data_IF_333706819238
#
_entry.id   IF_333706819238
#
_cell.length_a   1.000
_cell.length_b   1.000
_cell.length_c   1.000
_cell.angle_alpha   90.00
_cell.angle_beta   90.00
_cell.angle_gamma   90.00
#
_symmetry.space_group_name_H-M   'P 1'
#
loop_
_entity.id
_entity.type
_entity.pdbx_description
1 polymer ?
#
# COMPACT_ATOMS: atom_id res chain seq x y z
N UNK A 1 -13.88 60.67 -23.51
CA UNK A 1 -12.56 61.35 -24.43
C UNK A 1 -13.95 60.97 -26.05
N UNK A 2 -14.66 59.78 -26.33
CA UNK A 2 -15.27 60.20 -27.58
C UNK A 2 -16.66 61.10 -27.49
N UNK A 3 -17.30 61.49 -26.47
CA UNK A 3 -18.10 62.37 -26.33
C UNK A 3 -17.44 63.60 -26.37
N UNK A 4 -16.30 63.96 -26.25
CA UNK A 4 -15.70 64.86 -26.42
C UNK A 4 -15.12 65.57 -27.81
N UNK A 5 -15.00 64.15 -28.13
CA UNK A 5 -14.42 64.26 -29.68
C UNK A 5 -15.90 64.65 -30.69
N UNK A 6 -16.89 64.12 -29.71
CA UNK A 6 -18.24 63.91 -30.86
C UNK A 6 -18.75 65.63 -30.86
N UNK A 7 -18.76 66.18 -29.55
CA UNK A 7 -18.87 67.64 -29.39
C UNK A 7 -17.87 68.36 -30.01
N UNK A 8 -17.02 68.26 -30.20
CA UNK A 8 -15.98 69.39 -30.76
C UNK A 8 -16.34 68.95 -32.64
N UNK A 9 -16.60 68.28 -32.94
CA UNK A 9 -16.81 67.69 -33.85
C UNK A 9 -18.09 68.13 -34.50
N UNK A 10 -19.58 68.60 -33.40
CA UNK A 10 -20.54 68.88 -33.70
C UNK A 10 -20.36 70.43 -34.02
N UNK A 11 -19.67 70.92 -33.23
CA UNK A 11 -19.30 72.12 -32.99
C UNK A 11 -18.44 72.79 -34.54
N UNK A 12 -17.43 71.99 -35.27
CA UNK A 12 -16.60 71.99 -35.80
C UNK A 12 -17.98 72.34 -37.25
N UNK A 13 -19.08 71.28 -37.45
CA UNK A 13 -19.58 71.17 -38.07
C UNK A 13 -20.81 71.76 -38.56
N UNK A 14 -21.63 72.47 -36.95
CA UNK A 14 -22.04 73.60 -37.33
C UNK A 14 -21.43 74.74 -37.73
N UNK A 15 -20.16 75.17 -37.26
CA UNK A 15 -19.38 76.14 -37.39
C UNK A 15 -19.13 76.55 -39.03
N UNK A 16 -18.97 75.25 -39.88
CA UNK A 16 -18.92 74.94 -40.82
C UNK A 16 -20.12 75.12 -41.70
N UNK A 17 -20.83 74.68 -41.30
CA UNK A 17 -22.72 75.04 -41.79
C UNK A 17 -22.98 76.42 -41.75
N UNK A 18 -22.79 76.94 -40.95
CA UNK A 18 -22.94 78.28 -40.81
C UNK A 18 -22.68 79.22 -41.64
N UNK A 19 -21.06 79.12 -41.80
CA UNK A 19 -20.40 79.50 -42.69
C UNK A 19 -20.60 79.42 -44.41
N UNK A 20 -21.35 78.64 -44.48
CA UNK A 20 -22.12 78.40 -45.76
C UNK A 20 -23.24 78.50 -45.92
N UNK A 21 -24.17 78.48 -45.26
CA UNK A 21 -24.96 78.39 -44.67
C UNK A 21 -25.51 80.31 -45.04
N UNK A 22 -24.59 81.08 -44.45
CA UNK A 22 -24.28 82.62 -44.33
C UNK A 22 -24.20 83.52 -45.81
N UNK A 23 -24.02 82.26 -47.03
CA UNK A 23 -23.68 82.51 -48.10
C UNK A 23 -24.53 82.74 -49.21
N UNK A 24 -25.80 82.03 -48.64
CA UNK A 24 -27.35 81.73 -49.38
C UNK A 24 -28.18 82.88 -48.74
N UNK A 25 -28.74 83.67 -50.47
CA UNK A 25 -29.89 84.87 -50.39
C UNK A 25 -31.09 84.06 -49.73
N UNK A 26 -32.12 84.38 -48.57
CA UNK A 26 -33.04 84.14 -48.81
C UNK A 26 -33.86 84.16 -47.16
N UNK A 27 -34.99 85.47 -47.37
CA UNK A 27 -35.29 85.72 -45.92
C UNK A 27 -36.77 85.16 -46.41
N UNK A 28 -36.92 85.10 -45.06
CA UNK A 28 -38.77 84.57 -44.76
C UNK A 28 -39.04 86.09 -43.48
N UNK A 29 -40.05 86.55 -44.45
CA UNK A 29 -40.60 87.76 -44.04
C UNK A 29 -41.54 86.90 -42.83
N UNK A 30 -41.42 87.24 -41.31
CA UNK A 30 -42.67 86.95 -40.16
C UNK A 30 -42.59 88.20 -39.84
N UNK A 31 -44.19 88.92 -40.42
CA UNK A 31 -45.03 90.13 -39.98
C UNK A 31 -45.61 89.74 -38.39
N UNK A 32 -45.12 90.25 -37.41
CA UNK A 32 -45.93 90.43 -36.39
C UNK A 32 -46.36 91.95 -36.06
N UNK A 33 -47.20 92.10 -36.86
CA UNK A 33 -48.59 93.22 -36.52
C UNK A 33 -48.21 94.72 -36.05
N UNK A 34 -46.80 94.78 -35.74
CA UNK A 34 -46.53 95.78 -34.96
C UNK A 34 -44.90 97.05 -36.06
N UNK A 35 -45.67 97.12 -37.56
CA UNK A 35 -44.63 97.55 -37.59
C UNK A 35 -42.34 97.54 -37.84
N UNK A 36 -42.73 96.65 -37.24
CA UNK A 36 -40.77 96.26 -37.21
C UNK A 36 -40.73 95.18 -37.76
N UNK A 37 -40.18 95.34 -38.78
CA UNK A 37 -39.74 94.10 -39.68
C UNK A 37 -38.53 93.72 -38.96
N UNK A 38 -38.46 92.40 -38.26
CA UNK A 38 -37.62 91.58 -37.97
C UNK A 38 -37.20 90.37 -39.37
N UNK A 39 -36.49 91.08 -40.29
CA UNK A 39 -36.07 90.24 -40.90
C UNK A 39 -34.77 89.21 -40.24
N UNK A 40 -36.11 88.16 -40.34
CA UNK A 40 -34.81 86.85 -39.57
C UNK A 40 -34.37 85.59 -40.92
N UNK A 41 -33.56 85.75 -41.31
CA UNK A 41 -33.12 84.83 -42.33
C UNK A 41 -33.28 83.40 -41.87
N UNK A 42 -34.05 82.58 -42.98
CA UNK A 42 -34.69 81.48 -42.29
C UNK A 42 -33.42 79.98 -41.73
N UNK A 43 -32.01 80.16 -42.22
CA UNK A 43 -31.27 80.21 -41.74
C UNK A 43 -30.98 80.10 -40.36
N UNK A 44 -31.29 81.02 -39.71
CA UNK A 44 -31.04 81.22 -37.97
C UNK A 44 -31.75 80.61 -37.38
N UNK A 45 -33.41 80.33 -37.94
CA UNK A 45 -34.33 79.26 -37.44
C UNK A 45 -33.84 77.83 -37.42
N UNK A 46 -33.06 77.61 -38.81
CA UNK A 46 -32.85 76.03 -38.59
C UNK A 46 -31.63 75.39 -37.85
N UNK A 47 -30.60 76.83 -38.08
CA UNK A 47 -29.68 76.76 -37.01
C UNK A 47 -30.26 76.62 -35.85
N UNK A 48 -30.86 77.55 -35.46
CA UNK A 48 -31.60 77.31 -33.60
C UNK A 48 -31.69 75.59 -33.32
N UNK A 49 -32.92 74.94 -34.28
CA UNK A 49 -33.47 74.11 -34.39
C UNK A 49 -32.39 72.47 -34.11
N UNK A 50 -31.36 73.00 -35.01
CA UNK A 50 -30.18 72.11 -35.14
C UNK A 50 -29.36 71.79 -33.95
N UNK A 51 -29.01 73.31 -33.13
CA UNK A 51 -28.34 73.62 -32.04
C UNK A 51 -29.60 73.19 -30.81
N UNK A 52 -30.74 73.35 -30.56
CA UNK A 52 -31.90 72.71 -29.72
C UNK A 52 -31.51 71.05 -29.77
N UNK A 53 -32.18 70.31 -30.79
CA UNK A 53 -32.03 69.26 -31.60
C UNK A 53 -30.73 68.39 -30.79
N UNK A 54 -29.12 69.31 -30.87
CA UNK A 54 -28.07 68.61 -30.51
C UNK A 54 -27.81 68.67 -28.76
N UNK A 55 -28.69 70.20 -28.45
CA UNK A 55 -28.67 69.80 -27.03
C UNK A 55 -29.53 68.95 -26.16
N UNK A 56 -30.52 68.78 -26.68
CA UNK A 56 -31.35 67.73 -25.98
C UNK A 56 -30.85 66.71 -26.52
N UNK A 57 -29.98 65.85 -27.30
CA UNK A 57 -29.11 64.82 -27.52
C UNK A 57 -28.18 64.54 -26.44
N UNK A 58 -27.79 65.92 -25.99
CA UNK A 58 -26.67 65.92 -25.67
C UNK A 58 -27.39 65.69 -24.00
N UNK A 59 -28.20 66.31 -23.42
CA UNK A 59 -28.80 66.10 -22.14
C UNK A 59 -28.73 64.25 -22.08
N UNK A 60 -29.77 63.87 -23.06
CA UNK A 60 -30.34 62.20 -22.71
C UNK A 60 -29.14 61.53 -22.75
N UNK A 61 -28.17 61.78 -23.68
CA UNK A 61 -26.77 61.40 -23.63
C UNK A 61 -26.15 61.40 -22.33
N UNK A 62 -26.10 62.41 -21.87
CA UNK A 62 -25.37 62.52 -20.25
C UNK A 62 -26.34 61.67 -19.17
N UNK A 63 -27.68 61.74 -19.47
CA UNK A 63 -28.77 61.20 -18.26
C UNK A 63 -28.68 59.79 -18.82
N UNK A 64 -28.59 59.44 -19.99
CA UNK A 64 -28.49 57.80 -19.87
C UNK A 64 -27.25 56.92 -19.31
N UNK A 65 -26.11 57.82 -19.60
CA UNK A 65 -24.73 57.50 -19.18
C UNK A 65 -24.38 58.27 -17.54
N UNK A 66 -25.44 58.25 -16.63
CA UNK A 66 -25.48 58.56 -15.33
C UNK A 66 -26.25 57.20 -15.23
N UNK A 67 -27.09 56.94 -15.71
CA UNK A 67 -27.91 55.33 -15.60
C UNK A 67 -27.27 53.99 -15.62
N UNK A 68 -26.53 54.22 -16.33
CA UNK A 68 -26.07 53.24 -17.26
C UNK A 68 -24.66 52.77 -16.89
N UNK A 69 -23.94 53.41 -16.64
CA UNK A 69 -22.64 54.32 -15.60
C UNK A 69 -22.74 52.88 -13.85
N UNK A 70 -23.62 53.21 -13.32
CA UNK A 70 -23.64 52.22 -12.02
C UNK A 70 -23.35 50.61 -12.65
N UNK A 71 -24.32 50.34 -13.63
CA UNK A 71 -24.50 49.00 -13.95
C UNK A 71 -23.04 48.59 -14.99
N UNK A 72 -22.67 49.35 -15.41
CA UNK A 72 -21.04 48.91 -15.80
C UNK A 72 -19.95 48.55 -14.97
N UNK A 73 -20.02 49.72 -14.03
CA UNK A 73 -19.10 49.60 -12.96
C UNK A 73 -19.64 48.36 -11.78
N UNK A 74 -19.86 48.34 -11.65
CA UNK A 74 -20.42 46.89 -10.53
C UNK A 74 -20.30 45.98 -10.91
N UNK A 75 -20.12 45.29 -12.77
CA UNK A 75 -19.36 44.24 -13.06
C UNK A 75 -18.16 44.28 -12.92
N UNK A 76 -17.57 45.19 -13.28
CA UNK A 76 -16.03 45.57 -13.36
C UNK A 76 -15.86 45.17 -11.41
N UNK A 77 -15.97 46.16 -10.63
CA UNK A 77 -15.55 45.33 -9.49
C UNK A 77 -15.95 44.17 -8.88
N UNK A 78 -17.44 43.60 -9.26
CA UNK A 78 -17.44 41.86 -9.32
C UNK A 78 -16.52 41.48 -9.98
N UNK A 79 -15.55 41.74 -11.02
CA UNK A 79 -14.80 40.93 -12.03
C UNK A 79 -13.74 40.86 -10.79
N UNK A 80 -13.22 42.00 -10.56
CA UNK A 80 -11.89 42.01 -10.04
C UNK A 80 -11.45 41.59 -8.80
N UNK A 81 -12.79 41.82 -7.72
CA UNK A 81 -13.18 40.80 -6.38
C UNK A 81 -13.06 39.30 -6.85
N UNK A 82 -13.03 38.83 -7.75
CA UNK A 82 -13.16 36.99 -7.72
C UNK A 82 -11.75 37.13 -8.74
N UNK A 83 -11.51 37.67 -9.76
CA UNK A 83 -9.75 37.22 -9.75
C UNK A 83 -8.73 37.34 -8.71
N UNK A 84 -8.85 38.92 -7.53
CA UNK A 84 -8.33 38.82 -6.34
C UNK A 84 -8.78 37.64 -5.50
N UNK A 85 -9.36 37.53 -4.96
CA UNK A 85 -10.27 36.15 -4.92
C UNK A 85 -9.50 34.89 -5.19
N UNK A 86 -9.63 34.59 -6.76
CA UNK A 86 -8.51 33.57 -7.21
C UNK A 86 -7.51 33.48 -7.41
N UNK A 87 -6.12 34.74 -7.09
CA UNK A 87 -4.92 34.89 -7.09
C UNK A 87 -4.95 34.42 -5.39
N UNK A 88 -5.85 35.05 -4.27
CA UNK A 88 -5.61 34.48 -2.93
C UNK A 88 -6.00 33.18 -2.55
N UNK A 89 -6.41 32.15 -3.34
CA UNK A 89 -7.18 30.73 -3.70
C UNK A 89 -5.26 30.36 -3.43
N UNK A 90 -4.78 30.56 -5.03
CA UNK A 90 -3.45 29.98 -5.16
C UNK A 90 -2.44 30.57 -4.12
N UNK A 91 -2.41 32.12 -3.55
CA UNK A 91 -1.29 32.06 -3.31
C UNK A 91 -1.26 31.50 -1.73
N UNK A 92 -2.41 31.60 -1.28
CA UNK A 92 -2.91 30.32 0.03
C UNK A 92 -2.95 28.83 -0.01
N UNK A 93 -2.99 28.32 -1.36
CA UNK A 93 -2.48 27.00 -1.16
C UNK A 93 -0.83 27.07 -0.92
N UNK A 94 -0.31 27.59 -2.09
CA UNK A 94 1.37 27.74 -1.89
C UNK A 94 1.51 28.26 -0.46
N UNK A 95 0.73 29.08 0.02
CA UNK A 95 1.82 29.35 1.58
C UNK A 95 1.13 28.21 2.41
N UNK A 96 -0.13 27.38 2.27
CA UNK A 96 0.00 26.36 2.97
C UNK A 96 0.76 25.14 2.92
N UNK A 97 0.91 24.73 1.90
CA UNK A 97 2.11 23.80 1.28
C UNK A 97 3.45 24.27 1.63
N UNK A 98 3.98 25.85 1.83
CA UNK A 98 4.95 26.24 2.37
C UNK A 98 5.46 26.12 4.21
N UNK A 99 3.96 25.57 4.76
CA UNK A 99 3.94 25.32 6.05
C UNK A 99 3.26 26.81 6.58
N UNK A 100 3.40 27.88 6.15
CA UNK A 100 2.89 29.24 6.89
C UNK A 100 1.53 29.25 6.80
N UNK A 101 0.98 29.08 8.50
CA UNK A 101 -0.58 28.84 8.53
C UNK A 101 -1.09 30.56 8.73
N UNK A 102 -0.06 31.48 9.09
CA UNK A 102 -0.72 32.82 9.40
C UNK A 102 -1.14 32.87 8.13
N UNK A 103 -0.30 32.97 7.19
CA UNK A 103 -0.71 33.79 5.91
C UNK A 103 -1.61 32.93 5.10
N UNK A 104 -1.51 31.38 5.18
CA UNK A 104 -2.63 30.64 4.59
C UNK A 104 -4.25 30.83 5.25
N UNK A 105 -4.34 31.23 6.35
CA UNK A 105 -5.96 31.29 6.79
C UNK A 105 -6.30 32.86 6.66
N UNK A 106 -5.46 33.75 6.45
CA UNK A 106 -5.48 34.77 5.86
C UNK A 106 -6.16 35.03 4.48
N UNK A 107 -5.03 34.33 3.77
CA UNK A 107 -5.68 34.39 2.43
C UNK A 107 -6.81 33.32 1.76
N UNK A 108 -7.11 32.12 3.01
CA UNK A 108 -8.22 31.52 3.13
C UNK A 108 -9.46 31.90 3.55
N UNK A 109 -9.34 33.12 4.04
CA UNK A 109 -10.67 34.03 4.65
C UNK A 109 -10.97 35.14 3.30
N UNK A 110 -9.75 35.57 2.97
CA UNK A 110 -9.95 36.46 1.65
C UNK A 110 -10.58 35.71 0.23
N UNK A 111 -10.47 34.30 -0.01
CA UNK A 111 -10.94 33.52 -0.91
C UNK A 111 -12.42 33.27 -0.50
N UNK A 112 -12.21 33.13 0.82
CA UNK A 112 -13.67 32.41 0.99
C UNK A 112 -15.21 33.48 0.41
N UNK A 113 -14.65 34.60 0.79
CA UNK A 113 -15.68 35.86 0.53
C UNK A 113 -16.35 35.69 -0.96
N UNK A 114 -15.45 35.42 -1.88
CA UNK A 114 -15.40 36.27 -3.08
C UNK A 114 -14.87 34.70 -4.19
N UNK A 115 -14.18 33.81 -4.43
CA UNK A 115 -13.94 33.18 -4.86
C UNK A 115 -15.05 32.10 -5.83
N UNK A 116 -14.88 31.98 -7.28
CA UNK A 116 -15.71 31.18 -7.80
C UNK A 116 -16.07 29.93 -7.77
N UNK A 117 -15.31 28.93 -7.02
CA UNK A 117 -15.60 27.95 -6.88
C UNK A 117 -15.09 27.53 -5.62
N UNK A 118 -16.22 26.97 -4.91
CA UNK A 118 -16.56 26.51 -3.68
C UNK A 118 -15.58 25.12 -3.13
N UNK A 119 -15.58 24.70 -4.06
CA UNK A 119 -14.38 22.91 -4.00
C UNK A 119 -13.02 23.62 -3.36
N UNK A 120 -12.68 24.51 -4.23
CA UNK A 120 -11.32 25.22 -3.99
C UNK A 120 -11.17 25.83 -2.90
N UNK A 121 -11.99 26.90 -2.74
CA UNK A 121 -12.52 27.44 -1.23
C UNK A 121 -12.17 26.12 -0.50
N UNK A 122 -13.35 25.47 0.32
CA UNK A 122 -13.17 24.01 0.87
C UNK A 122 -11.57 23.65 0.78
N UNK A 123 -11.37 23.33 -0.13
CA UNK A 123 -9.54 22.53 0.12
C UNK A 123 -9.14 23.46 0.52
N UNK A 124 -8.96 24.96 0.33
CA UNK A 124 -8.26 25.82 0.92
C UNK A 124 -8.52 25.65 2.45
N UNK A 125 -9.53 25.92 2.61
CA UNK A 125 -10.08 25.71 4.13
C UNK A 125 -9.72 24.27 4.62
N UNK A 126 -9.77 23.30 4.30
CA UNK A 126 -9.23 21.90 4.81
C UNK A 126 -7.79 22.35 4.74
N UNK A 127 -7.14 22.61 4.12
CA UNK A 127 -5.48 22.69 4.58
C UNK A 127 -4.95 23.47 4.92
N UNK A 128 -5.41 24.59 4.83
CA UNK A 128 -5.23 25.42 6.46
C UNK A 128 -5.22 25.60 7.70
N UNK A 129 -6.48 24.21 8.06
CA UNK A 129 -6.88 24.17 9.21
C UNK A 129 -5.92 23.10 9.89
N UNK A 130 -5.85 21.85 8.67
CA UNK A 130 -4.70 20.78 8.92
C UNK A 130 -3.55 21.73 9.19
N UNK A 131 -2.59 22.50 8.29
CA UNK A 131 -1.52 23.03 8.91
C UNK A 131 -1.46 24.17 10.39
N UNK A 132 -2.97 24.34 10.97
CA UNK A 132 -3.35 25.18 11.82
C UNK A 132 -3.33 24.26 13.19
N UNK A 133 -3.42 22.60 12.80
CA UNK A 133 -3.61 21.97 14.01
C UNK A 133 -4.90 22.00 14.44
N UNK A 134 -6.30 22.44 13.48
CA UNK A 134 -7.59 22.55 13.74
C UNK A 134 -8.26 21.12 13.27
N UNK A 135 -8.13 20.30 13.69
CA UNK A 135 -8.60 19.04 13.24
C UNK A 135 -10.28 18.96 12.97
N UNK A 136 -10.57 19.56 13.56
CA UNK A 136 -12.47 19.63 13.88
C UNK A 136 -12.39 20.34 12.53
N UNK A 137 -11.94 21.92 12.53
CA UNK A 137 -11.95 22.39 11.28
C UNK A 137 -11.66 21.60 9.66
N UNK A 138 -10.78 20.82 9.87
CA UNK A 138 -10.25 20.11 8.81
C UNK A 138 -10.86 19.12 8.00
N UNK A 139 -11.92 18.36 9.26
CA UNK A 139 -12.25 17.37 9.13
C UNK A 139 -13.94 17.91 8.39
N UNK A 140 -14.79 19.18 9.03
CA UNK A 140 -16.11 19.90 8.69
C UNK A 140 -15.26 20.17 6.92
N UNK A 141 -14.45 20.66 6.54
CA UNK A 141 -14.01 21.27 5.36
C UNK A 141 -13.76 19.66 4.23
N UNK A 142 -13.18 18.84 4.91
CA UNK A 142 -13.17 18.26 4.07
C UNK A 142 -14.06 17.46 3.88
N UNK A 143 -15.13 16.80 4.69
CA UNK A 143 -16.28 16.42 4.73
C UNK A 143 -17.47 17.31 3.36
N UNK A 144 -17.43 18.14 3.62
CA UNK A 144 -17.96 18.91 2.90
C UNK A 144 -17.58 18.94 1.44
N UNK A 145 -16.21 18.97 1.47
CA UNK A 145 -15.68 18.79 0.01
C UNK A 145 -15.71 17.27 -0.98
N UNK A 146 -16.21 16.55 0.11
CA UNK A 146 -16.61 14.99 -0.21
C UNK A 146 -17.60 15.34 -0.59
N UNK A 147 -18.69 16.01 -0.65
CA UNK A 147 -20.36 16.24 -1.18
C UNK A 147 -20.29 16.45 -2.07
N UNK A 148 -19.43 17.48 -2.69
CA UNK A 148 -19.71 18.45 -4.02
C UNK A 148 -19.28 17.67 -4.91
N UNK A 149 -19.95 17.80 -6.38
CA UNK A 149 -19.85 16.95 -7.85
C UNK A 149 -18.29 17.37 -7.90
N UNK A 150 -17.87 16.39 -8.05
CA UNK A 150 -15.79 16.80 -8.87
C UNK A 150 -15.37 16.79 -7.47
N UNK A 151 -15.48 17.42 -6.44
CA UNK A 151 -14.69 17.52 -4.83
C UNK A 151 -14.75 15.80 -4.35
N UNK A 152 -15.64 14.99 -4.69
CA UNK A 152 -15.66 13.80 -3.70
C UNK A 152 -14.42 12.93 -3.92
N UNK A 153 -13.89 12.62 -3.99
CA UNK A 153 -12.16 12.26 -4.19
C UNK A 153 -11.09 12.52 -3.65
N UNK A 154 -10.82 14.07 -3.95
CA UNK A 154 -10.35 15.39 -3.27
C UNK A 154 -10.86 15.31 -1.34
N UNK A 155 -11.58 15.00 -0.94
CA UNK A 155 -12.76 15.49 0.11
C UNK A 155 -12.33 14.18 0.74
N UNK A 156 -12.72 12.94 -0.09
CA UNK A 156 -12.52 11.91 0.78
C UNK A 156 -10.58 11.11 0.68
N UNK A 157 -10.22 11.85 0.33
CA UNK A 157 -8.72 11.78 0.04
C UNK A 157 -8.42 12.56 1.44
N UNK A 158 -8.55 13.66 1.12
CA UNK A 158 -7.94 14.58 2.51
C UNK A 158 -8.77 14.13 3.86
N UNK A 159 -9.96 13.40 4.23
CA UNK A 159 -10.35 13.32 4.94
C UNK A 159 -10.00 11.92 5.90
N UNK A 160 -9.41 10.89 4.61
CA UNK A 160 -8.47 9.52 4.77
C UNK A 160 -7.19 9.98 5.66
N UNK A 161 -6.69 11.17 4.90
CA UNK A 161 -5.29 11.54 5.30
C UNK A 161 -5.30 12.19 6.77
N UNK A 162 -6.09 13.30 6.98
CA UNK A 162 -6.22 13.90 8.56
C UNK A 162 -6.48 12.87 9.52
N UNK A 163 -7.63 12.04 9.18
CA UNK A 163 -7.70 10.62 10.14
C UNK A 163 -6.44 9.93 10.53
N UNK A 164 -5.91 9.68 9.21
CA UNK A 164 -4.44 8.92 9.52
C UNK A 164 -3.79 9.57 10.57
N UNK A 165 -3.49 10.50 9.92
CA UNK A 165 -2.16 11.57 10.98
C UNK A 165 -3.04 12.05 12.42
N UNK A 166 -3.95 11.46 12.41
CA UNK A 166 -4.72 11.67 14.39
C UNK A 166 -4.54 10.28 14.77
N UNK A 167 -3.75 9.12 14.19
CA UNK A 167 -4.08 7.58 14.27
C UNK A 167 -5.25 7.35 13.98
N UNK A 168 -6.40 7.46 13.52
CA UNK A 168 -7.71 7.36 13.57
C UNK A 168 -7.75 6.21 12.01
N UNK A 169 -6.83 5.10 12.30
CA UNK A 169 -7.18 3.73 11.59
C UNK A 169 -8.90 3.38 10.70
N UNK A 170 -9.54 3.46 11.75
CA UNK A 170 -10.87 3.08 11.50
C UNK A 170 -11.69 4.19 10.52
N UNK A 171 -11.52 5.33 10.93
CA UNK A 171 -12.26 6.60 10.03
C UNK A 171 -11.25 6.73 8.22
N UNK A 172 -9.94 6.68 8.36
CA UNK A 172 -9.25 6.26 7.60
C UNK A 172 -9.89 5.27 6.44
N UNK A 173 -9.68 4.30 6.91
CA UNK A 173 -10.73 2.69 6.41
C UNK A 173 -11.37 3.22 5.60
N UNK A 174 -12.74 3.77 6.47
CA UNK A 174 -14.24 3.99 6.10
C UNK A 174 -14.07 5.55 4.83
N UNK A 175 -13.12 6.20 4.84
CA UNK A 175 -12.95 7.24 3.91
C UNK A 175 -12.41 6.58 2.67
N UNK A 176 -11.33 5.47 2.77
CA UNK A 176 -10.93 4.92 1.52
C UNK A 176 -11.64 3.84 0.88
N UNK A 177 -12.40 3.15 1.71
CA UNK A 177 -13.46 2.24 1.23
C UNK A 177 -14.93 2.92 0.29
N UNK A 178 -14.82 4.26 0.83
CA UNK A 178 -16.14 5.39 0.11
C UNK A 178 -15.26 5.55 -1.16
N UNK A 179 -14.56 6.11 -0.85
CA UNK A 179 -13.65 5.95 -2.51
C UNK A 179 -13.34 5.54 -3.77
N UNK A 180 -13.36 4.33 -3.02
CA UNK A 180 -13.03 2.39 -4.03
C UNK A 180 -14.47 2.75 -4.67
N UNK A 181 -15.40 3.14 -3.56
CA UNK A 181 -17.06 2.62 -4.40
C UNK A 181 -17.26 3.92 -5.73
N UNK A 182 -16.17 4.65 -6.02
CA UNK A 182 -16.66 5.41 -6.94
C UNK A 182 -15.95 5.32 -7.78
N UNK A 183 -16.55 5.30 -9.29
CA UNK A 183 -15.41 5.00 -10.39
C UNK A 183 -14.34 6.05 -10.80
N UNK A 184 -13.51 5.96 -10.03
CA UNK A 184 -12.06 6.57 -10.35
C UNK A 184 -11.02 5.84 -10.82
N UNK A 185 -10.35 6.62 -11.47
CA UNK A 185 -8.55 6.30 -11.93
C UNK A 185 -7.75 5.65 -11.09
N UNK A 186 -8.21 6.51 -9.71
CA UNK A 186 -6.92 6.98 -9.22
C UNK A 186 -6.99 5.62 -8.52
N UNK A 187 -5.39 5.23 -8.04
CA UNK A 187 -5.32 4.23 -7.28
C UNK A 187 -5.04 4.42 -5.17
N UNK A 188 -4.65 5.79 -5.23
CA UNK A 188 -4.90 6.02 -3.49
C UNK A 188 -5.95 5.18 -2.79
N UNK A 189 -6.82 4.54 -3.48
CA UNK A 189 -8.05 4.34 -2.29
C UNK A 189 -7.95 2.95 -1.97
N UNK A 190 -7.57 2.61 -3.27
CA UNK A 190 -7.13 0.71 -3.13
C UNK A 190 -5.93 0.29 -2.50
N UNK A 191 -4.92 1.45 -2.81
CA UNK A 191 -3.30 1.34 -1.97
C UNK A 191 -3.81 1.63 -0.70
N UNK A 192 -4.36 2.31 -0.21
CA UNK A 192 -5.01 3.26 1.09
C UNK A 192 -5.87 2.30 1.80
N UNK A 193 -6.70 1.32 1.40
CA UNK A 193 -7.73 0.66 2.02
C UNK A 193 -6.75 -1.10 2.31
N UNK A 194 -6.31 -0.89 1.03
CA UNK A 194 -5.32 -2.69 1.11
C UNK A 194 -4.41 -2.55 2.24
N UNK A 195 -3.69 -1.76 2.25
CA UNK A 195 -2.57 -1.20 2.94
C UNK A 195 -3.02 -1.67 4.55
N UNK A 196 -3.98 -0.83 4.78
CA UNK A 196 -4.69 -0.43 6.42
C UNK A 196 -5.13 -1.52 6.40
N UNK A 197 -5.32 -2.36 5.66
CA UNK A 197 -6.54 -3.81 5.82
C UNK A 197 -4.92 -4.70 6.09
N UNK A 198 -4.57 -4.91 5.51
CA UNK A 198 -2.99 -5.78 5.55
C UNK A 198 -2.19 -5.56 6.62
N UNK A 199 -2.15 -4.24 7.31
CA UNK A 199 -1.51 -3.86 8.36
C UNK A 199 -2.29 -4.35 9.78
N UNK A 200 -3.09 -4.10 9.70
CA UNK A 200 -4.45 -4.42 10.71
C UNK A 200 -4.39 -7.00 11.01
N UNK A 201 -3.59 -6.78 10.11
CA UNK A 201 -3.81 -8.77 9.58
C UNK A 201 -5.51 -8.92 9.03
N UNK A 202 -5.97 -7.73 8.71
CA UNK A 202 -7.51 -8.16 7.94
C UNK A 202 -7.55 -9.32 6.82
N UNK A 203 -7.00 -10.19 6.83
CA UNK A 203 -6.62 -10.82 5.38
C UNK A 203 -7.84 -11.04 4.57
N UNK A 204 -8.90 -11.51 4.99
CA UNK A 204 -10.03 -11.69 4.31
C UNK A 204 -10.45 -10.37 3.74
N UNK A 205 -10.82 -9.63 4.26
CA UNK A 205 -10.83 -8.08 3.69
C UNK A 205 -9.73 -7.68 2.57
N UNK A 206 -8.73 -7.77 3.49
CA UNK A 206 -7.31 -7.55 1.90
C UNK A 206 -7.62 -8.28 0.54
N UNK A 207 -7.86 -9.23 0.78
CA UNK A 207 -8.22 -10.21 -0.24
C UNK A 207 -9.45 -10.20 -1.30
N UNK A 208 -10.33 -9.41 -0.77
CA UNK A 208 -11.41 -8.65 -1.70
C UNK A 208 -11.08 -7.18 -1.91
N UNK A 209 -10.72 -6.55 -1.12
CA UNK A 209 -10.03 -5.61 -1.90
C UNK A 209 -9.01 -5.60 -3.20
N UNK A 210 -8.34 -6.68 -2.99
CA UNK A 210 -6.57 -7.13 -4.04
C UNK A 210 -7.97 -7.94 -5.28
N UNK A 211 -9.24 -8.53 -4.78
CA UNK A 211 -9.81 -8.90 -5.94
C UNK A 211 -10.60 -7.64 -6.85
N UNK A 212 -11.13 -6.44 -6.15
CA UNK A 212 -11.51 -5.59 -6.89
C UNK A 212 -10.46 -4.76 -7.46
N UNK A 213 -9.34 -4.51 -7.00
CA UNK A 213 -8.22 -4.12 -7.38
C UNK A 213 -7.99 -4.80 -8.82
N UNK A 214 -7.81 -5.99 -9.23
CA UNK A 214 -7.60 -6.66 -10.25
C UNK A 214 -8.45 -6.38 -11.30
N UNK A 215 -10.09 -6.25 -10.72
CA UNK A 215 -10.73 -6.27 -12.00
C UNK A 215 -10.87 -4.71 -12.51
N UNK A 216 -10.15 -3.73 -11.60
CA UNK A 216 -10.16 -2.29 -11.81
C UNK A 216 -8.70 -1.55 -12.38
N UNK A 217 -8.26 -2.87 -12.37
CA UNK A 217 -6.47 -2.94 -13.16
C UNK A 217 -5.40 -2.28 -12.38
N UNK A 218 -5.94 -2.11 -10.72
CA UNK A 218 -4.60 -1.34 -10.29
C UNK A 218 -3.79 -2.11 -9.69
N UNK A 219 -3.95 -3.47 -10.03
CA UNK A 219 -3.12 -4.56 -9.58
C UNK A 219 -2.34 -5.29 -10.63
N UNK A 220 -1.76 -6.42 -11.56
CA UNK A 220 -2.33 -7.11 -11.71
C UNK A 220 -0.66 -7.55 -12.28
N UNK A 221 -0.66 -9.11 -12.83
CA UNK A 221 0.12 -9.83 -13.05
C UNK A 221 1.12 -10.54 -12.10
N UNK A 222 2.24 -10.66 -11.84
CA UNK A 222 2.92 -11.83 -10.84
C UNK A 222 2.81 -10.72 -9.61
N UNK A 223 2.98 -10.06 -9.35
CA UNK A 223 2.29 -9.14 -8.05
C UNK A 223 1.13 -9.53 -7.37
N UNK A 224 -0.07 -9.37 -8.25
CA UNK A 224 -0.96 -10.16 -7.69
C UNK A 224 -1.03 -11.44 -7.68
N UNK A 225 -0.45 -12.29 -8.09
CA UNK A 225 -0.47 -13.75 -7.57
C UNK A 225 0.14 -13.94 -6.85
N UNK A 226 1.66 -13.23 -5.93
CA UNK A 226 2.33 -13.30 -5.47
C UNK A 226 1.79 -12.79 -3.99
N UNK A 227 1.04 -12.08 -3.81
CA UNK A 227 0.41 -11.24 -3.24
C UNK A 227 -1.28 -11.87 -2.45
N UNK A 228 -1.85 -12.37 -3.69
CA UNK A 228 -3.05 -13.42 -2.97
C UNK A 228 -2.35 -15.01 -3.01
N UNK A 229 -1.49 -15.48 -3.03
CA UNK A 229 -0.32 -16.75 -2.58
C UNK A 229 -0.26 -16.02 -1.02
N UNK A 230 -0.01 -15.34 -0.66
CA UNK A 230 0.50 -14.73 0.94
C UNK A 230 -0.76 -15.11 1.71
N UNK A 231 -1.79 -14.07 0.88
CA UNK A 231 -2.73 -13.89 1.98
C UNK A 231 -3.78 -15.04 2.28
N UNK A 232 -3.91 -15.68 1.06
CA UNK A 232 -4.34 -17.03 0.88
C UNK A 232 -3.75 -18.02 1.93
N UNK A 233 -2.38 -17.86 2.45
CA UNK A 233 -1.51 -19.21 3.37
C UNK A 233 -1.74 -17.99 4.35
N UNK A 234 -1.85 -16.98 4.71
CA UNK A 234 -1.83 -16.18 5.95
C UNK A 234 -3.75 -16.36 6.88
N UNK A 235 -4.59 -16.01 5.80
CA UNK A 235 -5.66 -16.36 6.09
C UNK A 235 -5.94 -17.71 6.62
N UNK A 236 -5.46 -18.80 5.76
CA UNK A 236 -4.97 -20.38 5.96
C UNK A 236 -4.56 -20.90 7.46
N UNK A 237 -3.71 -20.01 8.14
CA UNK A 237 -2.92 -20.01 9.38
C UNK A 237 -3.99 -19.56 10.80
N UNK A 238 -4.90 -18.61 10.00
CA UNK A 238 -5.62 -18.07 11.52
C UNK A 238 -7.01 -18.57 11.64
N UNK A 239 -7.29 -19.52 10.60
CA UNK A 239 -8.80 -20.42 10.83
C UNK A 239 -8.66 -21.37 11.50
N UNK A 240 -9.78 -21.35 12.55
CA UNK A 240 -9.88 -22.33 13.52
C UNK A 240 -9.64 -23.88 13.05
N UNK A 241 -9.97 -24.66 13.79
CA UNK A 241 -9.75 -26.00 13.08
C UNK A 241 -11.43 -26.69 12.69
N UNK A 242 -12.41 -25.97 13.15
CA UNK A 242 -13.69 -26.76 12.32
C UNK A 242 -13.57 -26.26 11.04
N UNK A 243 -12.87 -24.98 10.69
CA UNK A 243 -12.70 -24.44 9.19
C UNK A 243 -11.71 -25.26 8.29
N UNK A 244 -10.86 -26.40 8.41
CA UNK A 244 -10.17 -27.11 8.34
C UNK A 244 -10.19 -27.33 6.64
N UNK A 245 -11.49 -27.63 6.21
CA UNK A 245 -12.23 -27.84 5.02
C UNK A 245 -11.82 -26.65 4.29
N UNK A 246 -11.99 -25.48 4.28
CA UNK A 246 -11.57 -24.03 3.46
C UNK A 246 -10.15 -23.20 3.82
N UNK A 247 -9.76 -23.63 5.20
CA UNK A 247 -8.49 -23.88 5.29
C UNK A 247 -7.28 -24.60 4.13
N UNK A 248 -7.41 -25.68 4.00
CA UNK A 248 -7.30 -26.61 2.60
C UNK A 248 -7.57 -25.63 1.06
N UNK A 249 -8.70 -25.54 0.90
CA UNK A 249 -8.81 -24.53 -0.50
C UNK A 249 -8.04 -23.65 -0.46
N UNK A 250 -7.59 -22.68 0.70
CA UNK A 250 -7.44 -21.40 0.34
C UNK A 250 -5.70 -21.88 0.40
N UNK A 251 -5.13 -22.49 1.01
CA UNK A 251 -3.80 -23.34 0.49
C UNK A 251 -3.85 -23.61 -0.62
N UNK A 252 -4.60 -24.66 -1.44
CA UNK A 252 -4.89 -24.66 -2.92
C UNK A 252 -4.77 -23.94 -3.42
N UNK A 253 -5.70 -22.85 -3.75
CA UNK A 253 -5.22 -21.66 -4.44
C UNK A 253 -4.31 -20.47 -4.11
N UNK A 254 -3.68 -21.00 -2.97
CA UNK A 254 -2.16 -20.11 -3.25
C UNK A 254 -1.40 -20.51 -3.72
N UNK A 255 -1.20 -22.26 -3.50
CA UNK A 255 0.03 -23.10 -4.32
C UNK A 255 -0.54 -22.99 -5.79
N UNK A 256 -1.58 -22.69 -6.50
CA UNK A 256 -2.04 -22.07 -7.31
C UNK A 256 -1.66 -20.89 -7.90
N UNK A 257 -1.41 -20.51 -7.22
CA UNK A 257 -1.45 -18.67 -7.31
C UNK A 257 0.06 -18.51 -7.42
N UNK A 258 0.95 -18.86 -6.46
CA UNK A 258 2.49 -18.87 -6.59
C UNK A 258 3.11 -20.01 -6.19
N UNK A 259 3.29 -21.04 -7.12
CA UNK A 259 4.02 -22.48 -6.55
C UNK A 259 5.22 -22.06 -5.95
N UNK A 260 5.64 -20.97 -6.39
CA UNK A 260 7.38 -20.57 -5.57
C UNK A 260 7.46 -20.18 -4.39
N UNK A 261 5.93 -20.15 -3.41
CA UNK A 261 5.81 -19.83 -2.49
C UNK A 261 5.70 -21.05 -1.32
N UNK A 262 6.88 -21.47 -0.65
CA UNK A 262 7.77 -22.17 0.07
C UNK A 262 6.24 -22.44 1.75
N UNK A 263 6.17 -21.49 1.82
CA UNK A 263 5.25 -21.50 3.15
C UNK A 263 3.56 -22.10 2.84
N UNK A 264 3.13 -21.57 1.69
CA UNK A 264 2.05 -21.98 0.92
C UNK A 264 1.93 -23.76 0.61
N UNK A 265 3.34 -24.39 -0.06
CA UNK A 265 3.34 -25.90 -0.08
C UNK A 265 3.33 -26.55 1.09
N UNK A 266 4.30 -25.99 2.49
CA UNK A 266 4.35 -26.33 3.52
C UNK A 266 3.22 -26.56 4.32
N UNK A 267 2.83 -25.45 4.39
CA UNK A 267 1.12 -25.61 5.35
C UNK A 267 0.24 -26.21 4.39
N UNK A 268 -0.09 -26.65 3.20
CA UNK A 268 -0.52 -27.26 2.73
C UNK A 268 -0.14 -28.90 2.51
N UNK A 269 0.82 -29.20 2.46
CA UNK A 269 1.35 -30.52 2.51
C UNK A 269 1.33 -31.13 4.67
N UNK A 270 1.45 -30.22 5.16
CA UNK A 270 1.26 -30.27 6.56
C UNK A 270 -0.22 -30.72 7.06
N UNK A 271 -1.02 -30.05 6.34
CA UNK A 271 -2.94 -29.91 6.60
C UNK A 271 -2.96 -31.35 6.01
N UNK A 272 -2.73 -31.91 4.71
CA UNK A 272 -2.56 -33.22 4.11
C UNK A 272 -2.46 -34.46 5.10
N UNK A 273 -0.66 -34.26 5.17
CA UNK A 273 -0.50 -35.11 6.21
C UNK A 273 -1.36 -35.32 7.52
N UNK A 274 -2.14 -34.41 7.98
CA UNK A 274 -2.76 -34.81 9.21
C UNK A 274 -3.99 -35.34 9.02
N UNK A 275 -4.46 -35.29 7.30
CA UNK A 275 -5.31 -36.34 7.15
C UNK A 275 -5.11 -37.71 6.41
N UNK A 276 -3.71 -38.02 7.03
CA UNK A 276 -3.13 -39.07 6.73
C UNK A 276 -2.93 -39.37 4.79
N UNK A 277 -2.77 -38.32 3.99
CA UNK A 277 -3.33 -38.29 2.47
C UNK A 277 -1.56 -38.14 2.40
N UNK A 278 -1.06 -38.50 2.36
CA UNK A 278 0.52 -39.22 2.15
C UNK A 278 1.07 -38.92 0.97
N UNK A 279 0.22 -39.50 0.24
CA UNK A 279 0.80 -38.92 -1.80
C UNK A 279 0.58 -38.22 -1.91
N UNK A 280 -0.55 -37.25 -1.56
CA UNK A 280 -0.91 -36.17 -2.02
C UNK A 280 0.13 -34.86 -1.17
N UNK A 281 0.44 -35.37 0.38
CA UNK A 281 1.53 -34.19 0.55
C UNK A 281 2.58 -33.56 -0.27
N UNK A 282 3.35 -35.53 -0.45
CA UNK A 282 4.69 -34.99 -1.11
C UNK A 282 4.46 -34.74 -3.07
N UNK A 283 3.25 -35.06 -3.23
CA UNK A 283 3.17 -34.27 -4.70
C UNK A 283 3.16 -32.73 -4.20
N UNK A 284 2.94 -31.99 -3.59
CA UNK A 284 2.27 -30.63 -2.89
C UNK A 284 4.09 -30.21 -2.71
N UNK A 285 4.62 -30.84 -2.08
CA UNK A 285 6.18 -30.55 -1.78
C UNK A 285 6.51 -30.79 -2.72
N UNK A 286 6.85 -31.63 -4.40
CA UNK A 286 7.50 -31.62 -5.17
C UNK A 286 7.19 -30.54 -5.86
N UNK A 287 5.92 -29.90 -6.22
CA UNK A 287 5.39 -29.13 -6.68
C UNK A 287 6.11 -27.69 -6.59
N UNK A 288 5.98 -27.68 -4.96
CA UNK A 288 6.72 -26.37 -4.11
C UNK A 288 8.49 -26.53 -4.75
N UNK A 289 8.87 -27.60 -4.27
CA UNK A 289 10.24 -27.69 -4.91
C UNK A 289 10.57 -27.28 -5.78
N UNK A 290 9.78 -27.69 -7.12
CA UNK A 290 10.29 -27.71 -8.68
C UNK A 290 10.72 -26.09 -8.97
N UNK A 291 9.43 -25.07 -8.45
CA UNK A 291 9.52 -23.96 -8.44
C UNK A 291 10.36 -22.93 -7.18
N UNK A 292 10.56 -23.34 -5.90
CA UNK A 292 11.53 -22.73 -5.33
C UNK A 292 11.91 -24.23 -3.96
N UNK A 293 13.19 -24.81 -4.39
CA UNK A 293 13.39 -25.85 -3.60
C UNK A 293 13.79 -25.34 -2.08
N UNK A 294 13.33 -25.62 -1.15
CA UNK A 294 13.53 -24.97 0.86
C UNK A 294 13.96 -26.07 1.67
N UNK A 295 14.39 -25.79 2.41
CA UNK A 295 14.85 -26.97 3.34
C UNK A 295 13.67 -27.16 4.18
N UNK A 296 12.91 -26.52 4.62
CA UNK A 296 11.69 -27.03 5.20
C UNK A 296 10.63 -27.84 4.62
N UNK A 297 10.61 -28.02 3.24
CA UNK A 297 10.05 -28.50 2.35
C UNK A 297 10.52 -30.40 2.46
N UNK A 298 12.22 -30.31 2.49
CA UNK A 298 12.51 -31.10 2.36
C UNK A 298 12.53 -31.85 4.16
N UNK A 299 12.01 -31.50 5.11
CA UNK A 299 12.14 -31.68 6.42
C UNK A 299 10.85 -32.30 6.58
N UNK A 300 9.56 -31.35 6.02
CA UNK A 300 8.39 -32.03 6.22
C UNK A 300 7.93 -33.16 5.41
N UNK A 301 8.84 -33.52 4.05
CA UNK A 301 9.21 -34.87 3.58
C UNK A 301 9.66 -35.93 3.86
N UNK A 302 10.49 -35.64 5.04
CA UNK A 302 11.21 -36.82 6.03
C UNK A 302 10.38 -37.28 6.89
N UNK A 303 8.92 -36.10 7.17
CA UNK A 303 8.25 -36.78 8.04
C UNK A 303 7.01 -37.39 7.26
N UNK A 304 6.86 -37.11 6.41
CA UNK A 304 5.61 -37.80 6.20
C UNK A 304 5.45 -39.14 6.60
N UNK A 305 5.04 -40.02 7.35
CA UNK A 305 4.75 -41.59 7.86
C UNK A 305 4.13 -42.00 6.89
N UNK A 306 5.02 -43.12 6.17
CA UNK A 306 4.39 -44.09 5.02
C UNK A 306 5.07 -45.58 5.79
N UNK A 307 4.12 -46.36 5.46
CA UNK A 307 4.57 -47.86 5.59
C UNK A 307 5.37 -48.17 4.44
N UNK A 308 6.80 -48.58 4.94
CA UNK A 308 7.51 -48.80 4.18
C UNK A 308 9.47 -47.98 5.21
N UNK A 309 9.22 -47.14 5.84
CA UNK A 309 10.13 -46.62 6.87
C UNK A 309 11.53 -45.96 5.74
N UNK A 310 12.93 -45.76 6.66
CA UNK A 310 13.99 -45.14 5.93
C UNK A 310 13.79 -45.26 4.24
N UNK A 311 13.93 -46.29 3.66
CA UNK A 311 13.91 -46.64 2.35
C UNK A 311 12.86 -45.65 1.48
N UNK A 312 11.43 -46.02 2.04
CA UNK A 312 10.59 -44.81 1.45
C UNK A 312 10.32 -43.76 1.33
N UNK A 313 11.21 -43.50 2.99
CA UNK A 313 11.32 -41.57 2.75
C UNK A 313 12.47 -41.27 1.88
N UNK A 314 13.11 -42.31 1.78
CA UNK A 314 14.79 -41.77 0.69
C UNK A 314 14.11 -41.37 -0.50
N UNK A 315 13.35 -42.61 -0.65
CA UNK A 315 12.48 -42.36 -2.19
C UNK A 315 11.97 -41.40 -2.26
N UNK A 316 11.14 -40.80 -1.88
CA UNK A 316 10.78 -39.14 -1.85
C UNK A 316 11.51 -37.96 -1.71
N UNK A 317 12.44 -38.18 -1.22
CA UNK A 317 13.74 -37.32 -0.99
C UNK A 317 14.69 -37.23 -2.44
N UNK A 318 14.69 -38.47 -3.30
CA UNK A 318 15.44 -38.40 -4.24
C UNK A 318 14.33 -37.72 -5.53
N UNK A 319 12.82 -37.82 -5.11
CA UNK A 319 11.89 -37.29 -6.36
C UNK A 319 12.29 -36.17 -5.73
N UNK A 320 12.53 -35.28 -4.64
CA UNK A 320 12.67 -34.15 -4.28
C UNK A 320 13.99 -33.20 -5.39
N UNK A 321 14.79 -34.24 -5.01
CA UNK A 321 16.51 -33.96 -5.79
C UNK A 321 16.52 -33.56 -7.53
N UNK A 322 15.59 -34.91 -8.11
CA UNK A 322 14.92 -34.81 -9.54
C UNK A 322 14.21 -33.73 -9.81
N UNK A 323 13.25 -33.26 -9.18
CA UNK A 323 12.84 -32.07 -9.60
C UNK A 323 13.33 -30.66 -9.91
N UNK A 324 14.29 -30.44 -9.24
CA UNK A 324 15.08 -29.71 -9.40
C UNK A 324 17.11 -29.68 -9.14
N UNK A 325 17.40 -30.43 -9.71
CA UNK A 325 18.90 -31.00 -9.73
C UNK A 325 20.15 -30.32 -9.39
N UNK A 326 19.67 -28.73 -9.93
CA UNK A 326 21.00 -28.02 -10.13
C UNK A 326 20.67 -27.20 -8.93
N UNK A 327 19.35 -26.97 -8.40
CA UNK A 327 19.63 -26.06 -7.42
C UNK A 327 20.70 -26.04 -6.01
N UNK A 328 21.07 -25.13 -4.94
CA UNK A 328 21.59 -25.64 -3.78
C UNK A 328 21.36 -26.63 -2.87
N UNK A 329 20.12 -26.06 -2.90
CA UNK A 329 19.47 -27.00 -1.64
C UNK A 329 18.91 -28.27 -2.46
N UNK A 330 19.13 -28.60 -3.79
CA UNK A 330 18.91 -30.06 -3.81
C UNK A 330 20.77 -30.82 -4.00
N UNK A 331 21.57 -30.22 -3.97
CA UNK A 331 22.63 -30.24 -4.04
C UNK A 331 23.27 -30.67 -2.58
N UNK A 332 22.83 -30.10 -1.78
CA UNK A 332 22.71 -30.68 -0.01
C UNK A 332 22.17 -31.74 0.24
N UNK A 333 20.74 -31.72 -0.54
CA UNK A 333 19.50 -32.98 0.06
C UNK A 333 20.57 -34.52 -0.76
N UNK A 334 21.14 -34.11 -1.68
CA UNK A 334 21.82 -35.29 -2.77
C UNK A 334 22.85 -35.80 -1.83
N UNK A 335 23.94 -34.68 -1.43
CA UNK A 335 25.02 -35.38 0.10
C UNK A 335 24.13 -35.63 1.05
N UNK A 336 23.13 -35.52 1.84
CA UNK A 336 22.79 -35.86 2.63
C UNK A 336 22.12 -37.45 2.20
N UNK A 337 21.42 -37.53 1.25
CA UNK A 337 20.98 -38.77 0.90
C UNK A 337 22.03 -39.78 0.66
N UNK A 338 23.39 -39.40 -0.09
CA UNK A 338 24.54 -40.20 -0.34
C UNK A 338 25.12 -40.61 1.22
N UNK A 339 25.35 -39.69 2.28
CA UNK A 339 25.33 -40.10 3.53
C UNK A 339 24.53 -40.95 4.10
N UNK A 340 23.09 -41.08 3.55
CA UNK A 340 22.14 -41.98 4.09
C UNK A 340 22.41 -43.58 3.74
N UNK A 341 22.54 -43.85 2.27
CA UNK A 341 23.24 -44.72 1.57
C UNK A 341 24.59 -45.11 1.96
N UNK A 342 25.51 -44.84 2.99
CA UNK A 342 26.71 -44.95 3.05
C UNK A 342 28.14 -44.82 2.10
N UNK A 343 27.63 -43.70 0.93
CA UNK A 343 28.46 -43.14 -0.08
C UNK A 343 29.17 -42.01 0.59
N UNK A 344 30.01 -42.16 1.29
CA UNK A 344 30.68 -40.94 1.72
C UNK A 344 31.47 -40.15 0.82
N UNK A 345 31.67 -41.00 0.34
CA UNK A 345 32.55 -40.21 -1.12
C UNK A 345 31.92 -38.88 -1.76
N UNK A 346 30.58 -39.80 -2.30
CA UNK A 346 29.99 -38.76 -3.04
C UNK A 346 29.44 -37.41 -2.27
N UNK A 347 28.61 -37.88 -1.19
CA UNK A 347 28.64 -36.65 -0.04
C UNK A 347 29.85 -35.68 -0.03
N UNK A 348 30.95 -35.83 0.33
CA UNK A 348 32.15 -35.22 0.54
C UNK A 348 32.50 -34.71 -0.73
N UNK A 349 32.03 -34.90 -1.51
CA UNK A 349 32.48 -34.39 -3.03
C UNK A 349 31.57 -33.39 -3.25
N UNK A 350 30.57 -33.81 -3.00
CA UNK A 350 29.13 -32.57 -2.94
C UNK A 350 29.21 -31.35 -2.19
N UNK A 351 29.59 -32.05 -1.13
CA UNK A 351 29.66 -30.99 0.28
C UNK A 351 30.84 -30.18 0.06
N UNK A 352 31.94 -30.90 -0.30
CA UNK A 352 33.44 -29.45 -0.61
C UNK A 352 33.03 -28.49 -1.80
N UNK A 353 32.42 -29.05 -2.89
CA UNK A 353 32.34 -27.79 -3.99
C UNK A 353 30.96 -26.43 -3.09
N UNK A 354 30.17 -26.91 -2.53
CA UNK A 354 28.98 -26.12 -1.84
C UNK A 354 29.70 -25.13 -0.78
N UNK A 355 30.77 -25.88 -0.48
CA UNK A 355 31.68 -25.17 0.88
C UNK A 355 32.04 -23.82 0.37
N UNK A 356 33.11 -24.51 -0.77
CA UNK A 356 33.99 -23.65 -1.61
C UNK A 356 33.03 -22.55 -1.98
N UNK A 357 31.91 -22.49 -2.26
CA UNK A 357 30.64 -21.38 -3.18
C UNK A 357 31.14 -20.88 -2.24
N UNK A 358 29.97 -21.12 -0.73
CA UNK A 358 30.00 -20.58 0.15
C UNK A 358 29.86 -21.21 1.65
N UNK A 359 30.82 -21.24 2.48
CA UNK A 359 30.45 -22.16 3.68
C UNK A 359 29.29 -21.22 4.70
N UNK A 360 28.38 -21.85 5.10
CA UNK A 360 27.48 -21.86 6.11
C UNK A 360 27.42 -22.97 7.59
N UNK A 361 27.35 -22.24 8.34
CA UNK A 361 27.53 -23.47 10.05
C UNK A 361 26.44 -24.73 9.51
N UNK A 362 25.74 -24.26 8.30
CA UNK A 362 25.57 -25.89 8.27
C UNK A 362 26.06 -26.65 7.18
N UNK A 363 26.85 -26.09 6.07
CA UNK A 363 27.39 -26.99 5.41
C UNK A 363 28.38 -27.86 6.12
N UNK A 364 29.31 -26.63 6.90
CA UNK A 364 30.36 -27.17 7.44
C UNK A 364 30.19 -28.09 8.46
N UNK A 365 29.04 -28.18 9.21
CA UNK A 365 28.32 -29.40 10.18
C UNK A 365 28.25 -30.38 9.33
N UNK A 366 27.61 -30.83 7.92
CA UNK A 366 27.20 -31.68 7.27
C UNK A 366 28.05 -32.15 6.49
N UNK A 367 29.25 -31.41 6.56
CA UNK A 367 30.68 -32.03 5.66
C UNK A 367 31.63 -32.11 6.79
N UNK A 368 31.73 -32.06 7.63
CA UNK A 368 32.36 -32.26 9.20
C UNK A 368 31.41 -33.89 9.04
N UNK A 369 30.71 -34.02 9.15
CA UNK A 369 29.51 -35.32 9.25
C UNK A 369 30.28 -36.42 7.88
N UNK A 370 30.12 -35.95 6.74
CA UNK A 370 30.47 -36.44 5.62
C UNK A 370 31.73 -37.11 5.96
N UNK A 371 32.77 -36.49 6.47
CA UNK A 371 34.03 -36.49 6.31
C UNK A 371 34.58 -37.73 7.91
N UNK A 372 33.57 -37.38 8.44
CA UNK A 372 34.01 -38.78 10.14
C UNK A 372 33.56 -40.10 9.12
N UNK A 373 32.77 -40.27 8.71
CA UNK A 373 32.24 -41.34 8.02
C UNK A 373 32.87 -41.85 6.92
N UNK A 374 33.68 -41.31 6.04
CA UNK A 374 34.81 -40.86 5.51
C UNK A 374 36.29 -41.91 6.06
N UNK A 375 36.23 -41.36 7.32
CA UNK A 375 37.24 -42.04 8.23
C UNK A 375 38.55 -40.72 8.43
N UNK A 376 38.39 -39.23 7.82
CA UNK A 376 39.03 -38.24 7.92
C UNK A 376 38.71 -37.04 9.41
N UNK A 377 38.68 -37.69 10.60
CA UNK A 377 38.65 -37.31 11.49
C UNK A 377 39.37 -36.21 11.84
N UNK A 378 40.81 -35.81 11.33
CA UNK A 378 41.07 -34.24 11.74
C UNK A 378 40.59 -33.27 10.76
N UNK A 379 40.64 -33.45 9.43
CA UNK A 379 39.79 -33.00 8.73
C UNK A 379 38.16 -32.61 9.10
N UNK A 380 37.24 -33.46 9.48
CA UNK A 380 36.11 -33.18 10.06
C UNK A 380 35.89 -32.38 11.78
N UNK A 381 37.16 -32.31 12.50
CA UNK A 381 37.52 -31.79 13.22
C UNK A 381 37.63 -29.98 13.32
N UNK A 382 38.21 -29.83 11.89
CA UNK A 382 38.57 -28.44 11.63
C UNK A 382 37.03 -27.80 11.14
N UNK A 383 36.42 -28.44 10.36
CA UNK A 383 35.13 -27.95 9.84
C UNK A 383 33.88 -27.91 10.82
N UNK A 384 34.43 -28.94 11.76
CA UNK A 384 33.52 -28.35 13.04
C UNK A 384 33.66 -26.96 14.11
N UNK A 385 35.13 -27.24 13.91
CA UNK A 385 35.41 -25.35 14.79
C UNK A 385 35.25 -24.31 13.80
N UNK A 386 35.23 -24.90 12.43
CA UNK A 386 35.25 -23.76 11.31
C UNK A 386 33.35 -23.11 11.17
N UNK A 387 32.41 -23.84 11.77
CA UNK A 387 30.86 -24.25 11.78
C UNK A 387 30.78 -23.19 12.88
N UNK A 388 31.44 -22.60 14.14
CA UNK A 388 30.70 -21.54 14.77
C UNK A 388 31.44 -20.85 14.42
N UNK A 389 32.20 -20.04 13.43
CA UNK A 389 32.29 -18.83 13.11
C UNK A 389 31.97 -18.61 11.45
N UNK A 390 31.61 -19.79 10.74
CA UNK A 390 30.66 -19.45 9.77
C UNK A 390 29.58 -19.32 9.69
N UNK A 391 28.79 -18.18 8.41
CA UNK A 391 27.63 -17.31 7.97
C UNK A 391 26.30 -18.47 8.73
N UNK A 392 25.04 -18.27 9.20
CA UNK A 392 23.88 -19.02 8.92
C UNK A 392 23.51 -18.80 7.76
N UNK A 393 22.25 -19.90 7.49
CA UNK A 393 21.65 -19.83 6.55
C UNK A 393 20.57 -19.48 6.61
N UNK A 394 20.16 -18.41 5.74
CA UNK A 394 18.80 -17.55 5.95
C UNK A 394 17.24 -18.41 5.81
N UNK A 395 17.55 -19.44 4.66
CA UNK A 395 16.58 -20.44 4.12
C UNK A 395 16.54 -21.50 5.70
N UNK A 396 17.78 -21.31 6.00
CA UNK A 396 17.39 -23.23 7.27
C UNK A 396 16.83 -22.95 8.62
N UNK A 397 16.96 -21.49 8.97
CA UNK A 397 16.22 -20.52 10.49
C UNK A 397 14.71 -20.50 9.97
N UNK A 398 14.17 -20.31 8.99
CA UNK A 398 13.19 -20.64 8.74
C UNK A 398 11.92 -21.57 9.58
N UNK A 399 13.16 -22.94 10.32
CA UNK A 399 12.85 -23.75 11.14
C UNK A 399 12.93 -23.49 12.21
N UNK A 400 11.99 -23.71 12.99
CA UNK A 400 12.12 -23.43 14.72
C UNK A 400 12.72 -24.89 15.15
N UNK A 401 13.26 -24.87 16.41
CA UNK A 401 14.03 -25.99 17.16
C UNK A 401 12.92 -27.04 17.58
N UNK A 402 12.28 -26.86 16.96
CA UNK A 402 10.36 -28.49 17.04
C UNK A 402 10.54 -28.83 15.53
N UNK A 403 11.38 -27.94 14.49
CA UNK A 403 11.22 -28.07 13.15
C UNK A 403 9.87 -28.07 12.69
N UNK A 404 8.88 -26.91 13.16
CA UNK A 404 7.98 -26.03 12.56
C UNK A 404 8.40 -25.71 12.02
N UNK A 405 7.90 -25.03 10.72
CA UNK A 405 8.77 -23.81 9.37
C UNK A 405 7.70 -22.83 9.32
N UNK A 406 7.73 -21.83 9.02
CA UNK A 406 7.39 -20.50 8.55
C UNK A 406 5.84 -20.27 9.80
N UNK A 407 6.39 -20.05 11.22
CA UNK A 407 6.05 -19.65 12.31
C UNK A 407 5.51 -17.97 12.50
N UNK A 408 5.49 -17.62 11.07
CA UNK A 408 5.03 -15.96 11.13
C UNK A 408 4.49 -15.43 11.64
N UNK A 409 4.40 -14.02 12.64
CA UNK A 409 3.32 -13.70 13.53
C UNK A 409 2.78 -12.89 12.12
N UNK A 410 2.35 -11.81 12.69
CA UNK A 410 0.98 -10.87 11.79
C UNK A 410 1.48 -10.04 10.95
N UNK A 411 2.39 -9.40 11.89
CA UNK A 411 4.08 -8.32 11.33
C UNK A 411 4.67 -9.28 9.99
N UNK A 412 4.94 -10.15 10.40
CA UNK A 412 5.95 -10.72 9.18
C UNK A 412 5.16 -11.36 8.07
N UNK A 413 3.69 -11.97 8.06
CA UNK A 413 2.85 -11.82 6.98
C UNK A 413 2.37 -10.86 6.35
N UNK A 414 2.22 -9.56 6.94
CA UNK A 414 2.17 -8.08 6.69
C UNK A 414 3.24 -7.69 5.66
N UNK A 415 4.42 -8.13 5.89
CA UNK A 415 5.70 -7.64 5.34
C UNK A 415 5.96 -8.74 4.01
N UNK A 416 5.50 -9.49 4.37
CA UNK A 416 5.86 -10.87 3.11
C UNK A 416 4.80 -10.69 1.93
N UNK A 417 3.46 -9.73 2.34
CA UNK A 417 2.72 -9.29 1.21
C UNK A 417 3.31 -8.32 0.10
N UNK A 418 4.04 -7.53 0.74
CA UNK A 418 5.02 -6.79 -0.30
C UNK A 418 6.03 -6.99 -0.69
N UNK A 419 7.11 -7.78 0.24
CA UNK A 419 8.65 -8.40 -0.02
C UNK A 419 8.26 -9.48 -1.32
N UNK A 420 7.45 -10.52 -0.79
CA UNK A 420 7.02 -11.29 -1.58
C UNK A 420 6.28 -11.15 -2.82
N UNK A 421 5.12 -10.47 -2.54
CA UNK A 421 4.43 -9.44 -3.87
C UNK A 421 5.08 -9.22 -4.59
N UNK A 422 5.99 -8.11 -4.26
CA UNK A 422 6.74 -7.56 -5.26
C UNK A 422 7.75 -7.80 -6.07
N UNK A 423 8.67 -8.09 -5.25
CA UNK A 423 9.94 -8.81 -5.55
C UNK A 423 9.69 -10.50 -5.54
N UNK A 424 9.28 -11.14 -4.81
CA UNK A 424 9.53 -12.38 -5.01
C UNK A 424 10.39 -12.91 -4.41
N UNK A 425 11.06 -12.16 -3.12
CA UNK A 425 12.09 -12.72 -1.98
C UNK A 425 11.45 -13.28 -0.71
N UNK A 426 11.76 -13.77 -0.16
CA UNK A 426 11.00 -14.52 1.12
C UNK A 426 12.14 -13.83 2.65
N UNK A 427 11.10 -13.22 3.45
CA UNK A 427 11.75 -12.31 4.34
C UNK A 427 12.18 -13.70 5.55
N UNK A 428 13.04 -13.98 6.34
CA UNK A 428 13.34 -14.77 7.02
C UNK A 428 13.42 -14.32 8.68
N UNK A 429 11.84 -14.28 9.03
CA UNK A 429 12.30 -12.75 10.38
C UNK A 429 13.13 -13.30 11.76
N UNK A 430 13.15 -15.11 12.00
CA UNK A 430 14.08 -15.17 13.25
C UNK A 430 15.31 -15.41 12.54
N UNK A 431 15.68 -15.46 11.30
CA UNK A 431 17.58 -15.21 10.54
C UNK A 431 17.13 -13.39 11.00
N UNK A 432 16.60 -13.12 10.81
CA UNK A 432 16.56 -11.01 11.45
C UNK A 432 17.09 -11.08 12.81
N UNK A 433 15.76 -11.47 13.45
CA UNK A 433 15.49 -11.36 15.15
C UNK A 433 16.95 -12.07 15.76
N UNK A 434 17.51 -13.10 15.21
CA UNK A 434 18.61 -13.90 15.86
C UNK A 434 18.39 -14.50 16.52
N UNK A 435 16.90 -15.39 16.21
CA UNK A 435 15.94 -16.73 17.22
C UNK A 435 16.80 -18.00 16.88
N UNK A 436 16.75 -18.80 18.11
CA UNK A 436 16.90 -19.53 18.29
C UNK A 436 16.17 -20.76 16.98
N UNK A 437 17.44 -21.05 15.98
CA UNK A 437 16.61 -22.38 15.07
C UNK A 437 17.14 -23.67 14.85
N UNK A 438 16.50 -24.43 13.96
CA UNK A 438 17.10 -25.72 14.26
C UNK A 438 17.88 -26.09 14.14
N UNK A 439 18.99 -27.18 15.17
CA UNK A 439 20.61 -27.40 15.13
C UNK A 439 20.80 -27.76 13.55
N UNK A 440 21.49 -27.18 13.06
CA UNK A 440 22.43 -27.30 11.59
C UNK A 440 22.76 -29.00 11.49
N UNK A 441 22.97 -29.30 12.77
CA UNK A 441 24.38 -30.40 12.93
C UNK A 441 23.25 -31.50 13.42
N UNK A 442 22.24 -31.42 14.06
CA UNK A 442 21.21 -32.46 14.34
C UNK A 442 20.27 -33.26 13.46
N UNK A 443 20.59 -34.38 12.65
CA UNK A 443 20.17 -35.38 12.02
C UNK A 443 18.48 -35.19 13.46
N UNK A 444 17.22 -34.77 12.95
CA UNK A 444 16.05 -34.59 13.24
C UNK A 444 15.95 -36.52 13.28
N UNK A 445 16.35 -36.92 14.55
CA UNK A 445 16.11 -38.56 14.94
C UNK A 445 15.08 -38.73 14.13
N UNK A 446 14.85 -39.73 12.95
CA UNK A 446 13.90 -40.39 12.82
C UNK A 446 13.10 -41.31 14.30
N UNK A 447 11.87 -41.11 14.19
CA UNK A 447 11.69 -41.52 15.86
C UNK A 447 11.81 -42.96 15.55
N UNK A 448 12.83 -43.40 16.08
CA UNK A 448 13.19 -44.93 16.48
C UNK A 448 11.48 -45.07 16.90
N UNK A 449 11.15 -45.93 16.06
CA UNK A 449 10.04 -47.10 16.42
C UNK A 449 9.60 -46.70 17.59
N UNK A 450 8.67 -45.87 18.24
CA UNK A 450 8.10 -45.63 19.55
C UNK A 450 8.21 -46.89 19.97
N UNK A 451 9.00 -46.52 21.57
CA UNK A 451 9.14 -48.23 22.00
C UNK A 451 8.13 -48.50 22.43
N UNK A 452 7.81 -49.50 22.13
CA UNK A 452 6.82 -50.41 22.80
C UNK A 452 6.05 -50.39 23.72
N UNK A 453 5.45 -49.45 24.30
CA UNK A 453 4.27 -48.75 25.58
C UNK A 453 5.50 -50.03 26.21
N UNK A 454 6.28 -50.24 27.37
CA UNK A 454 6.35 -50.55 28.20
C UNK A 454 5.21 -51.91 28.78
N UNK A 455 4.60 -52.75 28.51
CA UNK A 455 3.79 -53.73 28.60
C UNK A 455 5.13 -54.43 30.10
N UNK A 456 4.46 -54.07 31.20
CA UNK A 456 4.78 -54.47 32.56
C UNK A 456 6.19 -55.43 32.91
N UNK A 457 7.19 -54.70 33.23
CA UNK A 457 8.16 -55.23 34.55
C UNK A 457 7.30 -54.72 35.62
N UNK A 458 6.84 -56.24 36.46
CA UNK A 458 5.93 -55.56 37.44
C UNK A 458 7.24 -55.91 38.71
N UNK A 459 7.19 -54.81 39.08
CA UNK A 459 8.16 -54.70 40.56
C UNK A 459 7.78 -55.55 41.83
N UNK A 460 8.68 -56.50 42.31
CA UNK A 460 8.35 -56.91 43.24
C UNK A 460 8.11 -56.67 44.67
N UNK A 461 6.91 -56.58 45.49
CA UNK A 461 6.35 -56.17 46.65
C UNK A 461 7.56 -55.70 47.47
N UNK A 462 7.51 -54.59 48.05
CA UNK A 462 8.78 -54.22 49.13
C UNK A 462 8.05 -55.17 50.54
N UNK A 463 8.67 -56.32 51.17
CA UNK A 463 8.64 -57.21 52.34
C UNK A 463 8.70 -56.19 53.46
N UNK A 464 7.70 -55.95 54.33
CA UNK A 464 8.40 -55.19 55.47
C UNK A 464 9.26 -56.82 56.50
N UNK A 465 10.33 -56.43 56.72
CA UNK A 465 10.67 -57.20 57.92
C UNK A 465 11.77 -56.55 58.90
N UNK A 466 10.83 -56.53 60.21
CA UNK A 466 11.13 -55.61 61.28
C UNK A 466 12.84 -56.00 61.79
N UNK A 467 13.60 -55.39 62.64
CA UNK A 467 14.95 -55.60 62.89
C UNK A 467 14.98 -56.51 64.18
N UNK A 468 16.30 -57.06 63.96
CA UNK A 468 16.97 -58.42 64.40
C UNK A 468 17.34 -58.03 65.90
N UNK A 469 16.61 -58.90 67.21
CA UNK A 469 17.05 -58.43 68.85
C UNK A 469 18.37 -59.53 68.52
N UNK A 470 19.86 -58.61 69.46
CA UNK A 470 20.37 -58.91 70.50
C UNK A 470 21.39 -59.61 69.67
N UNK A 471 22.67 -58.95 69.53
CA UNK A 471 23.82 -59.55 70.85
C UNK A 471 24.23 -58.56 71.42
N UNK A 472 24.32 -58.99 73.02
CA UNK A 472 24.81 -58.04 73.85
C UNK A 472 26.36 -58.12 73.73
N UNK A 473 27.45 -57.36 74.26
CA UNK A 473 28.37 -57.58 75.13
C UNK A 473 29.39 -56.09 75.81
N UNK A 474 30.26 -56.27 76.70
CA UNK A 474 29.30 -56.44 77.90
C UNK A 474 30.41 -54.74 78.35
N UNK A 475 30.03 -54.18 79.48
CA UNK A 475 30.26 -52.90 80.75
C UNK A 475 31.86 -52.80 80.65
N UNK A 476 32.41 -51.82 80.59
CA UNK A 476 33.26 -51.50 81.17
C UNK A 476 33.81 -51.05 82.63
N UNK A 477 34.22 -51.44 83.32
CA UNK A 477 35.39 -50.59 84.50
C UNK A 477 36.28 -50.58 83.62
#
# INVERSE_FOLDING_TARGET
MIVLFLIVLLICVAAVFALWAARLPGGLTLDLGNGAVYEFELVYALLALILLGAAMALIWSFMSGIITLPRRFSRSRKASRVETANKALADGLLAAEAGDALLAKKLSKKAAQHASDDRMKLLLEARTAEISDDWSAAERAWGQLARLPGGQLAGLRGAASAASARGDALSAEARAREALELKTAADWPFNTLFDSQVAAGHWRAALETLILGEKRGHISGDSLRRRRAVLYTALSTTLPNEQRKDAQRLLAEAIKAAPSFPPAAWHGARQLMSDAKIKAAQGVLELGWKARPHPALAQLSRRLTAEGGEPAANGRLKALTGANPDHRESRILKAELAMSDRDWLTAVKELALLVEEKPTARLCLLLAKALTGYGDRDEAARWRGMASTAAREPEWSDMDPRGQAFTYRQADWSRLVYEFGDTGRLIHPRYEASERELEAGRPLALPGKAAAMDTGVKAPAAASAAPPLDYAAPDKD
#
